data_IF_729147252423
#
_entry.id   IF_729147252423
#
_cell.length_a   1.000
_cell.length_b   1.000
_cell.length_c   1.000
_cell.angle_alpha   90.00
_cell.angle_beta   90.00
_cell.angle_gamma   90.00
#
_symmetry.space_group_name_H-M   'P 1'
#
loop_
_entity.id
_entity.type
_entity.pdbx_description
1 polymer ?
#
# COMPACT_ATOMS: atom_id res chain seq x y z
N UNK A 1 12.89 4.77 -19.85
CA UNK A 1 12.07 4.61 -20.94
C UNK A 1 11.84 6.36 -21.13
N UNK A 2 11.89 7.04 -22.34
CA UNK A 2 11.85 8.18 -22.53
C UNK A 2 10.52 8.56 -22.95
N UNK A 3 9.32 9.78 -21.58
CA UNK A 3 8.43 10.27 -21.91
C UNK A 3 8.59 11.83 -22.43
N UNK A 4 9.51 12.42 -22.72
CA UNK A 4 9.71 13.72 -23.22
C UNK A 4 8.88 14.37 -22.68
N UNK A 5 7.78 15.29 -23.09
CA UNK A 5 6.88 16.35 -23.14
C UNK A 5 6.21 15.58 -21.63
N UNK A 6 5.92 14.81 -21.47
CA UNK A 6 5.77 13.76 -19.81
C UNK A 6 6.00 13.69 -18.84
N UNK A 7 7.83 14.01 -19.11
CA UNK A 7 8.64 13.46 -18.39
C UNK A 7 8.42 14.12 -17.05
N UNK A 8 7.91 15.36 -16.61
CA UNK A 8 6.91 16.01 -15.58
C UNK A 8 6.50 15.34 -14.66
N UNK A 9 5.47 14.61 -15.41
CA UNK A 9 4.32 14.07 -14.88
C UNK A 9 4.49 12.20 -14.62
N UNK A 10 5.03 11.86 -15.81
CA UNK A 10 5.39 10.66 -15.78
C UNK A 10 6.28 9.95 -16.06
N UNK A 11 7.72 10.42 -16.14
CA UNK A 11 9.28 10.11 -16.32
C UNK A 11 9.87 9.61 -15.14
N UNK A 12 9.34 9.54 -13.94
CA UNK A 12 10.36 9.18 -12.82
C UNK A 12 9.50 7.36 -12.73
N UNK A 13 10.87 6.73 -12.33
CA UNK A 13 10.75 5.37 -12.25
C UNK A 13 11.14 4.77 -10.40
N UNK A 14 10.75 4.22 -10.14
CA UNK A 14 11.58 3.94 -8.37
C UNK A 14 10.77 2.44 -8.27
N UNK A 15 11.29 2.08 -7.06
CA UNK A 15 10.85 0.77 -6.56
C UNK A 15 10.12 1.06 -5.29
N UNK A 16 9.08 0.40 -4.85
CA UNK A 16 8.23 0.03 -3.62
C UNK A 16 9.20 0.74 -2.02
N UNK A 17 10.42 0.76 -1.70
CA UNK A 17 11.10 0.85 -0.64
C UNK A 17 11.35 2.41 -0.73
N UNK A 18 11.75 2.65 -1.95
CA UNK A 18 11.98 4.15 -2.38
C UNK A 18 11.40 5.25 -2.42
N UNK A 19 9.83 4.72 -2.35
CA UNK A 19 8.34 5.34 -3.00
C UNK A 19 7.98 5.66 -0.90
N UNK A 20 8.33 4.48 -0.58
CA UNK A 20 7.63 4.39 1.27
C UNK A 20 8.46 5.56 1.84
N UNK A 21 10.40 5.29 1.55
CA UNK A 21 10.95 6.36 2.15
C UNK A 21 10.87 7.76 1.64
N UNK A 22 10.08 8.30 0.30
CA UNK A 22 9.78 9.46 0.08
C UNK A 22 8.68 10.02 0.57
N UNK A 23 7.65 8.95 0.61
CA UNK A 23 6.23 9.32 1.27
C UNK A 23 6.20 9.59 2.77
N UNK A 24 7.56 9.00 3.68
CA UNK A 24 7.42 8.95 4.56
C UNK A 24 8.39 10.31 5.26
N UNK A 25 9.63 10.83 4.12
CA UNK A 25 9.48 12.07 4.42
C UNK A 25 8.99 13.66 4.22
N UNK A 26 7.53 12.99 3.76
CA UNK A 26 6.71 13.88 3.75
C UNK A 26 5.72 14.12 4.94
N UNK A 27 6.07 13.57 5.46
CA UNK A 27 5.32 13.04 7.33
C UNK A 27 5.76 14.73 8.51
N UNK A 28 4.86 15.43 8.75
CA UNK A 28 5.47 16.32 9.27
C UNK A 28 6.20 16.40 10.76
N UNK A 29 6.94 16.65 10.88
CA UNK A 29 7.92 16.24 12.14
C UNK A 29 9.09 15.41 11.80
N UNK A 30 9.28 14.67 10.22
CA UNK A 30 9.89 14.26 9.86
C UNK A 30 11.87 14.95 9.51
N UNK A 31 11.40 15.82 9.08
CA UNK A 31 13.06 16.81 8.96
C UNK A 31 13.52 16.59 7.93
N UNK A 32 13.49 15.91 6.97
CA UNK A 32 13.47 15.91 5.55
C UNK A 32 12.97 16.46 4.27
N UNK A 33 13.55 16.49 3.15
CA UNK A 33 13.32 17.19 1.85
C UNK A 33 12.31 18.94 2.02
N UNK A 34 11.42 18.70 2.67
CA UNK A 34 10.45 20.34 2.94
C UNK A 34 10.35 20.63 4.45
N UNK A 35 10.13 21.65 4.64
CA UNK A 35 9.95 22.32 6.01
C UNK A 35 8.25 21.59 6.51
N UNK A 36 7.55 21.48 7.69
CA UNK A 36 6.76 21.72 7.85
C UNK A 36 5.54 22.00 7.81
N UNK A 37 6.06 23.71 7.81
CA UNK A 37 4.62 24.24 6.87
C UNK A 37 4.34 23.69 5.66
N UNK A 38 5.46 24.08 4.13
CA UNK A 38 5.57 23.40 2.92
C UNK A 38 4.34 21.80 3.25
N UNK A 39 5.12 20.96 4.42
CA UNK A 39 4.31 19.66 4.05
C UNK A 39 2.70 20.22 4.72
N UNK A 40 2.15 20.88 5.68
CA UNK A 40 1.30 20.84 5.81
C UNK A 40 0.16 21.58 5.23
N UNK A 41 0.73 22.51 4.12
CA UNK A 41 -0.09 22.78 2.74
C UNK A 41 0.10 21.94 1.51
N UNK A 42 1.24 21.27 1.41
CA UNK A 42 0.61 19.91 0.45
C UNK A 42 -0.50 19.14 1.15
N UNK A 43 -0.53 18.86 2.10
CA UNK A 43 -1.79 18.12 2.96
C UNK A 43 -2.80 18.49 3.05
N UNK A 44 -3.00 19.80 2.81
CA UNK A 44 -4.36 20.16 3.30
C UNK A 44 -5.13 20.26 1.69
N UNK A 45 -6.22 19.93 1.66
CA UNK A 45 -7.03 19.93 0.81
C UNK A 45 -7.23 21.06 0.14
N UNK A 46 -7.20 21.19 -0.52
CA UNK A 46 -7.67 22.70 -1.95
C UNK A 46 -8.76 22.22 -2.85
N UNK A 47 -9.08 21.16 -3.38
CA UNK A 47 -10.16 20.63 -4.43
C UNK A 47 -10.86 19.48 -4.18
N UNK A 48 -11.89 19.42 -3.58
CA UNK A 48 -12.73 18.24 -3.85
C UNK A 48 -12.62 17.65 -5.17
N UNK A 49 -12.36 15.93 -4.90
CA UNK A 49 -12.47 15.36 -6.78
C UNK A 49 -14.14 14.88 -7.00
N UNK A 50 -14.55 15.24 -8.04
CA UNK A 50 -16.19 15.23 -8.44
C UNK A 50 -15.54 13.77 -9.06
N UNK A 51 -17.24 12.90 -9.02
CA UNK A 51 -17.52 11.60 -9.08
C UNK A 51 -16.04 10.82 -9.13
N UNK A 52 -15.45 10.81 -7.82
CA UNK A 52 -14.61 9.82 -6.86
C UNK A 52 -15.52 8.71 -6.66
N UNK A 53 -14.89 7.42 -6.27
CA UNK A 53 -15.25 6.51 -5.82
C UNK A 53 -14.88 6.47 -4.40
N UNK A 54 -14.20 7.60 -3.62
CA UNK A 54 -13.27 6.88 -2.34
C UNK A 54 -13.73 8.39 -1.87
N UNK A 55 -14.44 9.67 -2.56
CA UNK A 55 -15.01 10.85 -1.53
C UNK A 55 -13.39 11.26 -1.69
N UNK A 56 -12.23 11.01 -3.23
CA UNK A 56 -10.89 12.03 -2.92
C UNK A 56 -11.05 12.89 -2.98
N UNK A 57 -9.79 13.59 -2.34
CA UNK A 57 -9.66 15.36 -2.32
C UNK A 57 -7.62 15.57 -2.61
N UNK A 58 -7.76 16.19 -3.52
CA UNK A 58 -6.45 16.81 -3.65
C UNK A 58 -6.03 18.04 -3.05
N UNK A 59 -5.18 17.66 -2.27
CA UNK A 59 -3.52 18.91 -1.94
C UNK A 59 -2.73 19.23 -3.05
N UNK A 60 -1.63 19.71 -2.84
CA UNK A 60 -0.70 20.02 -3.80
C UNK A 60 -0.03 19.22 -4.05
N UNK A 61 -0.02 18.32 -5.23
CA UNK A 61 0.87 17.15 -5.27
C UNK A 61 0.46 15.71 -4.83
N UNK A 62 -0.55 15.78 -3.96
CA UNK A 62 -0.82 14.91 -2.95
C UNK A 62 -2.58 14.57 -3.44
N UNK A 63 -2.96 13.04 -3.88
CA UNK A 63 -4.41 12.75 -3.24
C UNK A 63 -4.22 12.44 -1.84
N UNK A 64 -5.80 13.29 -1.19
CA UNK A 64 -6.09 12.79 -0.26
C UNK A 64 -7.35 11.88 -0.54
N UNK A 65 -6.92 10.84 0.70
CA UNK A 65 -7.91 10.00 0.61
C UNK A 65 -8.53 9.72 2.07
N UNK A 66 -9.97 8.84 2.23
CA UNK A 66 -10.34 7.88 3.33
C UNK A 66 -10.37 6.24 3.01
N UNK A 67 -9.71 6.08 4.16
CA UNK A 67 -9.63 4.21 4.59
C UNK A 67 -9.82 4.23 5.67
N UNK A 68 -11.62 3.77 5.62
CA UNK A 68 -11.68 3.40 7.03
C UNK A 68 -12.39 4.74 7.79
N UNK A 69 -11.40 5.18 8.91
CA UNK A 69 -11.47 6.46 9.52
C UNK A 69 -10.04 7.01 9.29
N UNK A 70 -9.31 6.08 8.64
CA UNK A 70 -8.02 7.04 8.60
C UNK A 70 -7.96 7.92 7.19
N UNK A 71 -7.68 9.28 7.47
CA UNK A 71 -6.90 10.52 6.17
C UNK A 71 -5.67 10.08 5.82
N UNK A 72 -5.98 9.84 4.76
CA UNK A 72 -3.96 9.38 4.12
C UNK A 72 -4.15 10.08 3.07
N UNK A 73 -2.57 10.27 2.87
CA UNK A 73 -2.26 11.36 1.33
C UNK A 73 -1.40 10.32 0.95
N UNK A 74 -1.52 10.84 -0.40
CA UNK A 74 -0.76 9.88 -1.40
C UNK A 74 -0.69 9.97 -2.73
N UNK A 75 -0.20 9.21 -3.64
CA UNK A 75 -0.72 9.37 -5.27
C UNK A 75 -1.07 8.07 -5.59
N UNK A 76 -1.51 8.25 -7.19
CA UNK A 76 -1.23 6.80 -8.25
C UNK A 76 -1.16 7.02 -9.37
N UNK A 77 -0.49 6.06 -9.88
CA UNK A 77 0.59 6.19 -11.09
C UNK A 77 -0.46 5.22 -12.10
N UNK A 78 0.03 5.52 -13.43
CA UNK A 78 -0.85 4.56 -14.44
C UNK A 78 0.04 5.07 -15.76
N UNK A 79 0.88 4.02 -15.74
CA UNK A 79 1.80 3.88 -17.24
C UNK A 79 1.34 2.92 -18.19
N UNK A 80 1.49 2.55 -19.67
CA UNK A 80 1.16 1.31 -19.92
C UNK A 80 1.93 0.17 -19.46
N UNK A 81 1.00 -1.03 -19.23
CA UNK A 81 1.56 -2.13 -18.55
C UNK A 81 1.79 -1.92 -17.46
N UNK A 82 1.68 -0.84 -16.39
CA UNK A 82 2.36 -0.15 -15.16
C UNK A 82 1.07 0.17 -14.32
N UNK A 83 0.78 -0.49 -13.11
CA UNK A 83 0.06 0.46 -12.63
C UNK A 83 0.48 0.69 -11.08
N UNK A 84 0.50 1.71 -10.05
CA UNK A 84 0.73 2.12 -8.46
C UNK A 84 -0.01 3.23 -7.64
N UNK A 85 0.22 2.63 -6.39
CA UNK A 85 -0.56 3.11 -5.37
C UNK A 85 0.31 3.35 -4.12
N UNK A 86 0.76 4.79 -3.92
CA UNK A 86 0.74 4.61 -2.58
C UNK A 86 0.92 5.39 -1.72
N UNK A 87 -0.45 5.21 -0.58
CA UNK A 87 -0.94 5.84 0.27
C UNK A 87 -0.41 5.76 1.84
N UNK A 88 0.06 7.09 2.52
CA UNK A 88 1.07 7.13 3.83
C UNK A 88 -0.11 7.74 4.92
N UNK A 89 -0.66 7.30 6.16
CA UNK A 89 -1.05 7.93 7.37
C UNK A 89 -0.30 8.65 8.33
N UNK A 90 -0.09 9.83 7.79
CA UNK A 90 0.88 10.71 8.62
C UNK A 90 0.07 10.44 10.12
N UNK A 91 -0.57 10.38 10.44
CA UNK A 91 -0.98 10.02 12.03
C UNK A 91 -0.12 8.68 12.78
N UNK A 92 -0.82 7.84 12.25
CA UNK A 92 0.25 6.42 12.52
C UNK A 92 1.54 6.39 12.25
N UNK A 93 1.86 7.25 10.84
CA UNK A 93 3.40 7.16 10.60
C UNK A 93 4.08 5.99 9.78
N UNK A 94 2.60 5.34 9.04
CA UNK A 94 2.84 4.22 8.08
C UNK A 94 2.26 4.46 6.45
N UNK A 95 3.64 3.96 6.09
CA UNK A 95 3.76 4.14 4.50
C UNK A 95 3.09 2.26 3.67
N UNK A 96 1.88 2.56 2.64
CA UNK A 96 2.08 1.50 1.77
C UNK A 96 2.48 1.77 0.51
N UNK A 97 3.00 0.82 -0.12
CA UNK A 97 3.41 1.17 -1.46
C UNK A 97 3.00 -0.35 -2.42
N UNK A 98 1.85 -0.02 -3.23
CA UNK A 98 2.12 -1.15 -4.55
C UNK A 98 2.34 -0.76 -5.60
N UNK A 99 2.95 -1.61 -6.29
CA UNK A 99 3.47 -1.11 -7.51
C UNK A 99 2.87 -2.73 -8.61
N UNK A 100 2.41 -2.88 -9.48
CA UNK A 100 1.66 -3.93 -10.32
C UNK A 100 2.29 -3.53 -11.88
N UNK A 101 2.59 -4.33 -12.85
CA UNK A 101 2.72 -5.06 -13.69
C UNK A 101 1.86 -5.57 -14.64
N UNK A 102 0.96 -5.81 -14.28
CA UNK A 102 -0.04 -6.85 -14.28
C UNK A 102 -1.39 -6.22 -14.65
N UNK A 103 -1.89 -5.99 -15.59
CA UNK A 103 -3.18 -5.15 -15.88
C UNK A 103 -4.50 -5.34 -15.16
N UNK A 104 -4.53 -6.48 -14.88
CA UNK A 104 -5.45 -7.49 -14.13
C UNK A 104 -5.64 -6.94 -12.25
N UNK A 105 -4.47 -6.46 -11.88
CA UNK A 105 -3.93 -5.79 -10.57
C UNK A 105 -4.59 -4.77 -10.21
N UNK A 106 -5.08 -3.82 -9.26
CA UNK A 106 -5.67 -3.14 -8.82
C UNK A 106 -4.71 -3.07 -6.93
N UNK A 107 -3.46 -1.86 -7.57
CA UNK A 107 -2.68 -1.93 -6.69
C UNK A 107 -3.61 -0.57 -5.55
N UNK A 108 -4.46 -0.24 -5.87
CA UNK A 108 -5.48 0.66 -4.72
C UNK A 108 -6.40 0.11 -3.90
N UNK A 109 -6.71 -1.33 -4.58
CA UNK A 109 -7.25 -1.92 -3.62
C UNK A 109 -6.70 -3.01 -2.53
N UNK A 110 -5.25 -3.48 -3.38
CA UNK A 110 -4.34 -3.45 -2.28
C UNK A 110 -3.83 -2.79 -0.88
N UNK A 111 -3.16 -1.71 -1.28
CA UNK A 111 -3.04 -0.69 -0.46
C UNK A 111 -4.08 -0.45 0.61
N UNK A 112 -5.03 0.20 -0.36
CA UNK A 112 -6.28 -0.27 0.97
C UNK A 112 -7.24 -0.92 1.98
N UNK A 113 -6.64 -2.54 1.47
CA UNK A 113 -6.99 -3.57 2.30
C UNK A 113 -5.85 -3.73 3.33
N UNK A 114 -4.85 -3.32 3.09
CA UNK A 114 -3.73 -3.56 4.05
C UNK A 114 -3.59 -2.46 5.03
N UNK A 115 -4.75 -1.19 4.97
CA UNK A 115 -4.89 -0.16 5.92
C UNK A 115 -5.90 -1.22 6.92
N UNK A 116 -6.78 -1.82 5.98
CA UNK A 116 -7.99 -2.32 7.06
C UNK A 116 -7.51 -3.41 7.69
N UNK A 117 -6.75 -4.06 7.15
CA UNK A 117 -6.12 -4.91 7.84
C UNK A 117 -5.66 -4.20 9.44
N UNK A 118 -4.79 -3.76 9.24
CA UNK A 118 -4.00 -2.90 10.46
C UNK A 118 -5.53 -2.33 11.45
N UNK A 119 -6.75 -1.55 10.84
CA UNK A 119 -7.44 -1.21 11.60
C UNK A 119 -8.11 -2.48 11.60
N UNK A 120 -8.45 -3.33 11.03
CA UNK A 120 -8.79 -4.99 12.10
C UNK A 120 -8.07 -5.15 13.42
N UNK A 121 -6.87 -5.03 13.12
CA UNK A 121 -6.23 -5.77 14.51
C UNK A 121 -6.00 -4.39 15.28
N UNK A 122 -5.55 -3.33 15.40
CA UNK A 122 -5.51 -2.29 16.14
C UNK A 122 -7.05 -2.62 17.11
N UNK A 123 -8.26 -2.22 16.53
CA UNK A 123 -9.39 -2.76 17.19
C UNK A 123 -9.42 -4.10 17.84
N UNK A 124 -8.83 -4.88 17.20
CA UNK A 124 -9.02 -6.51 18.22
C UNK A 124 -7.75 -6.23 19.74
N UNK A 125 -6.92 -5.37 19.45
CA UNK A 125 -5.99 -5.67 20.64
C UNK A 125 -7.11 -5.07 21.88
N UNK A 126 -7.84 -4.71 21.59
CA UNK A 126 -8.60 -4.14 22.94
C UNK A 126 -9.19 -5.65 23.41
N UNK A 127 -9.63 -6.28 22.64
CA UNK A 127 -10.71 -7.25 22.77
C UNK A 127 -9.90 -8.84 23.85
N UNK A 128 -8.65 -8.67 23.46
CA UNK A 128 -7.55 -10.12 23.98
C UNK A 128 -7.18 -9.16 25.35
N UNK A 129 -7.55 -8.72 25.98
CA UNK A 129 -7.06 -8.54 27.51
C UNK A 129 -7.31 -10.14 28.30
N UNK A 130 -5.99 -11.16 27.99
CA UNK A 130 -5.31 -11.46 28.65
C UNK A 130 -6.37 -13.15 28.48
N UNK A 131 -6.28 -14.07 28.33
CA UNK A 131 -6.75 -15.48 28.63
C UNK A 131 -6.27 -16.13 30.13
N UNK A 132 -7.40 -16.23 30.73
CA UNK A 132 -6.90 -16.74 32.24
C UNK A 132 -6.22 -18.06 32.26
N UNK A 133 -5.20 -18.42 33.16
CA UNK A 133 -4.34 -19.05 32.99
C UNK A 133 -4.48 -20.63 32.68
N UNK A 134 -4.64 -21.24 31.79
CA UNK A 134 -3.78 -22.38 31.98
C UNK A 134 -3.50 -23.15 30.24
N UNK A 135 -2.88 -23.55 29.39
CA UNK A 135 -2.40 -24.41 28.86
C UNK A 135 -1.03 -23.89 28.49
N UNK A 136 0.16 -25.03 28.55
CA UNK A 136 0.98 -25.06 27.48
C UNK A 136 1.19 -25.41 26.88
N UNK A 137 1.18 -24.83 25.92
CA UNK A 137 1.52 -25.28 24.26
C UNK A 137 2.72 -26.00 24.42
N UNK A 138 2.96 -26.86 23.78
CA UNK A 138 4.50 -27.27 23.13
C UNK A 138 4.38 -26.77 22.15
N UNK A 139 5.67 -26.41 22.25
CA UNK A 139 6.45 -25.23 21.05
C UNK A 139 7.08 -26.48 19.63
N UNK A 140 7.07 -27.68 19.66
CA UNK A 140 8.26 -28.43 18.84
C UNK A 140 7.40 -29.12 17.86
N UNK A 141 6.12 -28.55 17.24
CA UNK A 141 5.11 -29.38 16.37
C UNK A 141 4.53 -27.96 15.26
N UNK A 142 5.81 -27.12 14.70
CA UNK A 142 5.81 -25.93 14.21
C UNK A 142 6.56 -25.99 12.54
N UNK A 143 6.38 -26.95 11.59
CA UNK A 143 6.85 -26.91 10.82
C UNK A 143 6.17 -25.84 9.52
N UNK A 144 6.58 -24.31 9.63
CA UNK A 144 6.12 -23.74 8.45
C UNK A 144 6.67 -22.61 8.44
N UNK A 145 7.10 -22.06 6.94
CA UNK A 145 8.41 -20.52 7.21
C UNK A 145 7.09 -19.48 7.67
N UNK A 146 8.06 -18.65 8.23
CA UNK A 146 8.16 -17.59 9.17
C UNK A 146 7.62 -16.76 7.83
N UNK A 147 6.60 -15.62 8.87
CA UNK A 147 6.05 -14.49 8.04
C UNK A 147 6.68 -13.68 9.28
N UNK A 148 7.64 -12.60 8.82
CA UNK A 148 8.55 -12.06 9.79
C UNK A 148 7.50 -10.89 9.64
N UNK A 149 5.92 -10.36 10.33
CA UNK A 149 5.89 -9.27 10.61
C UNK A 149 6.50 -8.57 11.84
N UNK A 150 7.29 -7.68 11.93
CA UNK A 150 7.43 -6.76 12.92
C UNK A 150 6.62 -5.57 12.95
N UNK A 151 6.34 -4.67 13.92
CA UNK A 151 5.93 -3.66 14.37
C UNK A 151 6.15 -2.51 15.30
N UNK A 152 6.32 -1.67 15.10
CA UNK A 152 7.76 -0.54 15.14
C UNK A 152 8.70 -0.62 14.51
N UNK A 153 8.90 0.59 13.24
CA UNK A 153 9.61 1.10 12.29
C UNK A 153 9.57 0.17 11.24
N UNK A 154 8.67 -0.27 10.09
CA UNK A 154 8.24 -1.22 9.27
C UNK A 154 8.05 -1.06 8.30
N UNK A 155 8.79 -1.63 6.93
CA UNK A 155 8.53 -1.03 6.01
C UNK A 155 7.14 -2.43 5.49
N UNK A 156 6.27 -1.99 4.64
CA UNK A 156 5.78 -3.46 3.92
C UNK A 156 5.76 -2.86 2.64
N UNK A 157 6.32 -3.93 2.07
CA UNK A 157 6.50 -3.81 0.35
C UNK A 157 5.90 -5.14 -0.26
N UNK A 158 4.86 -4.73 -1.08
CA UNK A 158 3.76 -5.93 -1.13
C UNK A 158 4.39 -6.04 -2.83
N UNK A 159 5.22 -7.00 -3.26
CA UNK A 159 5.61 -6.99 -4.83
C UNK A 159 4.58 -7.89 -5.40
N UNK A 160 3.96 -7.97 -6.08
CA UNK A 160 3.30 -9.14 -7.24
C UNK A 160 4.17 -9.22 -8.31
N UNK A 161 4.72 -9.63 -8.57
CA UNK A 161 5.52 -10.29 -9.95
C UNK A 161 4.97 -11.14 -10.61
N UNK A 162 4.48 -11.28 -11.26
CA UNK A 162 3.72 -12.36 -12.54
C UNK A 162 4.80 -13.17 -12.87
N UNK A 163 5.22 -14.92 -12.85
CA UNK A 163 5.30 -15.31 -13.76
C UNK A 163 5.34 -15.72 -14.80
N UNK A 164 6.45 -15.62 -15.59
CA UNK A 164 5.96 -15.30 -17.28
C UNK A 164 5.45 -16.77 -18.09
N UNK A 165 6.22 -17.92 -16.95
CA UNK A 165 5.77 -19.13 -17.18
C UNK A 165 4.44 -19.95 -17.08
N UNK A 166 3.86 -19.44 -16.24
CA UNK A 166 2.15 -20.54 -15.67
C UNK A 166 0.96 -19.79 -17.47
N UNK A 167 1.65 -20.29 -18.48
CA UNK A 167 0.37 -20.39 -18.79
C UNK A 167 0.87 -21.94 -19.80
N UNK A 168 0.46 -23.14 -19.58
CA UNK A 168 0.64 -24.61 -20.35
C UNK A 168 0.59 -25.82 -19.32
N UNK A 169 -1.05 -25.89 -18.83
CA UNK A 169 -1.36 -27.12 -17.51
C UNK A 169 -2.91 -27.40 -17.98
N UNK A 170 -3.66 -26.02 -17.79
CA UNK A 170 -4.95 -26.57 -17.89
C UNK A 170 -6.05 -26.53 -19.25
N UNK A 171 -4.99 -27.20 -20.17
CA UNK A 171 -5.88 -27.11 -21.46
C UNK A 171 -5.79 -28.87 -21.95
N UNK A 172 -5.80 -29.38 -20.69
CA UNK A 172 -5.80 -31.49 -20.93
C UNK A 172 -6.40 -32.01 -19.80
N UNK A 173 -7.16 -31.30 -19.14
CA UNK A 173 -8.63 -32.16 -18.22
C UNK A 173 -9.37 -32.35 -18.11
N UNK A 174 -10.52 -31.76 -19.30
CA UNK A 174 -12.14 -32.03 -19.85
C UNK A 174 -11.63 -32.59 -21.55
N UNK A 175 -11.35 -33.76 -21.71
CA UNK A 175 -11.59 -34.45 -22.78
C UNK A 175 -12.89 -35.29 -22.11
N UNK A 176 -14.26 -35.51 -23.21
CA UNK A 176 -15.03 -36.13 -22.35
C UNK A 176 -15.07 -37.80 -23.27
N UNK A 177 -14.90 -38.65 -22.14
CA UNK A 177 -14.98 -39.86 -22.53
C UNK A 177 -15.83 -40.46 -23.93
N UNK A 178 -15.54 -41.18 -24.88
CA UNK A 178 -15.90 -41.73 -25.53
C UNK A 178 -15.74 -43.19 -26.00
#
# INVERSE_FOLDING_TARGET
MDTRALSAATGFYSNAADLCAYFSAHIVGNGKLLDDASKKEMQRTQWPVTNSTFNQEYGLGLQVDLVGSRRVIGHAGGFPGMATRTLCDPSAKIVVSALTNCIDADPTAVCRAIFSFIDYFENKEQVWAQPSASAKADHNCFEGRSLRASIYNKEVVVTTQRNPQAKDQDCKKNAPAS
#
